data_IF_494108531849
#
_entry.id   IF_494108531849
#
_cell.length_a   1.000
_cell.length_b   1.000
_cell.length_c   1.000
_cell.angle_alpha   90.00
_cell.angle_beta   90.00
_cell.angle_gamma   90.00
#
_symmetry.space_group_name_H-M   'P 1'
#
loop_
_entity.id
_entity.type
_entity.pdbx_description
1 polymer ?
#
# COMPACT_ATOMS: atom_id res chain seq x y z
N UNK A 1 -1.23 19.68 3.50
CA UNK A 1 -2.09 19.15 2.52
C UNK A 1 -1.35 20.66 1.22
N UNK A 2 -1.64 19.81 0.00
CA UNK A 2 -0.87 20.72 -1.33
C UNK A 2 -1.92 21.25 -1.85
N UNK A 3 -3.47 21.68 -1.25
CA UNK A 3 -4.24 22.44 -1.71
C UNK A 3 -4.08 23.58 -2.29
N UNK A 4 -4.86 23.95 -3.79
CA UNK A 4 -4.59 25.17 -3.98
C UNK A 4 -5.20 26.47 -3.10
N UNK A 5 -5.77 26.10 -2.60
CA UNK A 5 -6.74 27.36 -0.93
C UNK A 5 -5.61 27.45 -0.40
N UNK A 6 -4.58 26.59 -0.05
CA UNK A 6 -3.83 26.56 1.22
C UNK A 6 -2.12 26.72 0.65
N UNK A 7 -2.00 26.02 -0.53
CA UNK A 7 -0.42 26.64 -1.08
C UNK A 7 -0.66 26.97 -2.25
N UNK A 8 -1.60 27.14 -3.13
CA UNK A 8 -1.53 27.09 -4.65
C UNK A 8 -0.66 28.92 -4.81
N UNK A 9 -0.06 28.87 -6.08
CA UNK A 9 0.36 29.93 -6.32
C UNK A 9 0.13 31.09 -6.35
N UNK A 10 -1.27 31.54 -6.34
CA UNK A 10 -1.89 32.77 -6.66
C UNK A 10 -3.66 32.46 -5.83
N UNK A 11 -3.58 33.75 -4.91
CA UNK A 11 -4.51 34.17 -3.67
C UNK A 11 -4.94 32.81 -2.75
N UNK A 12 -3.65 32.17 -2.38
CA UNK A 12 -3.67 31.20 -1.44
C UNK A 12 -3.44 31.55 0.36
N UNK A 13 -3.51 31.10 0.67
CA UNK A 13 -3.47 31.04 2.45
C UNK A 13 -1.96 31.93 2.29
N UNK A 14 -1.06 30.83 1.85
CA UNK A 14 0.48 30.83 1.53
C UNK A 14 0.77 32.22 1.18
N UNK A 15 0.07 32.53 0.23
CA UNK A 15 0.56 33.61 -0.85
C UNK A 15 0.37 35.04 0.11
N UNK A 16 -1.11 34.57 0.65
CA UNK A 16 -1.05 36.51 1.80
C UNK A 16 -0.45 36.40 2.87
N UNK A 17 -0.24 35.01 3.33
CA UNK A 17 0.80 35.15 4.20
C UNK A 17 2.54 35.46 4.25
N UNK A 18 2.68 35.30 3.22
CA UNK A 18 4.11 35.61 2.51
C UNK A 18 4.04 37.26 2.33
N UNK A 19 2.60 37.92 2.26
CA UNK A 19 2.62 39.47 1.91
C UNK A 19 2.72 40.18 3.10
N UNK A 20 2.38 39.51 4.15
CA UNK A 20 2.74 40.14 5.52
C UNK A 20 4.01 39.84 6.32
N UNK A 21 4.70 38.11 5.90
CA UNK A 21 5.89 37.83 6.02
C UNK A 21 6.73 37.53 5.37
N UNK A 22 7.71 37.94 4.89
CA UNK A 22 8.52 37.78 3.55
C UNK A 22 9.31 36.58 3.87
N UNK A 23 9.88 36.57 5.37
CA UNK A 23 10.38 35.77 5.84
C UNK A 23 9.74 34.09 6.17
N UNK A 24 8.17 33.76 5.34
CA UNK A 24 7.55 32.29 6.04
C UNK A 24 8.11 31.10 4.85
N UNK A 25 8.48 30.07 5.47
CA UNK A 25 8.59 29.32 4.73
C UNK A 25 7.52 28.29 4.70
N UNK A 26 7.57 28.11 2.73
CA UNK A 26 6.41 26.95 2.82
C UNK A 26 7.20 25.31 3.43
N UNK A 27 6.70 24.42 4.31
CA UNK A 27 6.74 23.25 3.81
C UNK A 27 5.60 22.41 3.83
N UNK A 28 5.66 21.52 2.41
CA UNK A 28 4.39 20.98 2.07
C UNK A 28 4.07 19.82 3.07
N UNK A 29 3.12 18.83 3.59
CA UNK A 29 2.77 17.90 4.66
C UNK A 29 3.49 16.72 3.68
N UNK A 30 4.41 15.95 4.31
CA UNK A 30 5.05 14.84 3.69
C UNK A 30 3.98 13.33 3.22
N UNK A 31 3.37 13.48 4.38
CA UNK A 31 2.52 12.16 4.49
C UNK A 31 1.22 12.38 3.12
N UNK A 32 1.24 13.78 2.97
CA UNK A 32 0.17 13.52 1.72
C UNK A 32 0.88 13.75 0.53
N UNK A 33 2.38 14.31 0.41
CA UNK A 33 3.09 14.13 -0.90
C UNK A 33 2.86 12.30 -1.16
N UNK A 34 3.18 11.92 -0.19
CA UNK A 34 3.85 10.41 -0.08
C UNK A 34 2.89 9.40 -0.61
N UNK A 35 1.14 9.80 0.06
CA UNK A 35 -0.11 9.29 -0.57
C UNK A 35 -0.10 9.71 -1.65
N UNK A 36 0.05 11.03 -2.46
CA UNK A 36 -0.09 11.03 -3.50
C UNK A 36 0.55 10.37 -4.48
N UNK A 37 1.80 10.19 -4.19
CA UNK A 37 2.74 9.41 -5.15
C UNK A 37 2.50 7.69 -5.25
N UNK A 38 1.74 7.59 -3.73
CA UNK A 38 1.37 6.07 -4.03
C UNK A 38 0.29 6.05 -4.48
N UNK A 39 -0.95 6.77 -4.79
CA UNK A 39 -1.83 6.56 -5.46
C UNK A 39 -1.29 6.62 -7.13
N UNK A 40 -0.91 7.55 -7.77
CA UNK A 40 -0.35 7.56 -8.89
C UNK A 40 0.18 6.18 -9.15
N UNK A 41 1.43 5.41 -8.43
CA UNK A 41 2.16 4.34 -8.92
C UNK A 41 0.77 3.16 -8.63
N UNK A 42 -0.16 3.17 -7.48
CA UNK A 42 -1.30 2.36 -7.91
C UNK A 42 -2.30 2.12 -9.24
N UNK A 43 -2.10 3.41 -9.80
CA UNK A 43 -3.09 3.54 -10.74
C UNK A 43 -2.16 2.74 -12.00
N UNK A 44 -0.83 2.89 -12.10
CA UNK A 44 0.17 1.66 -12.99
C UNK A 44 -0.20 0.36 -12.77
N UNK A 45 -0.46 -0.19 -11.24
CA UNK A 45 -0.55 -1.24 -10.74
C UNK A 45 -1.38 -2.47 -11.44
N UNK A 46 -0.83 -3.65 -11.71
CA UNK A 46 -2.10 -4.49 -12.72
C UNK A 46 -3.75 -4.71 -12.13
N UNK A 47 -4.38 -4.54 -12.63
CA UNK A 47 -5.80 -4.01 -12.00
C UNK A 47 -5.98 -5.02 -11.17
N UNK A 48 -5.91 -6.55 -11.55
CA UNK A 48 -6.44 -7.77 -10.74
C UNK A 48 -5.78 -7.99 -10.26
N UNK A 49 -4.38 -7.73 -9.49
CA UNK A 49 -4.20 -7.36 -8.03
C UNK A 49 -4.90 -6.44 -6.76
N UNK A 50 -5.69 -5.26 -7.37
CA UNK A 50 -6.32 -4.79 -6.73
C UNK A 50 -7.60 -5.32 -6.28
N UNK A 51 -8.21 -6.33 -7.63
CA UNK A 51 -9.42 -6.79 -7.64
C UNK A 51 -9.17 -7.96 -6.66
N UNK A 52 -7.90 -8.63 -6.85
CA UNK A 52 -7.83 -9.82 -6.13
C UNK A 52 -7.93 -9.42 -4.26
N UNK A 53 -7.10 -8.47 -3.63
CA UNK A 53 -7.29 -7.83 -2.51
C UNK A 53 -8.76 -7.31 -2.16
N UNK A 54 -9.02 -6.66 -3.01
CA UNK A 54 -10.40 -5.91 -2.21
C UNK A 54 -11.49 -7.32 -2.38
N UNK A 55 -11.78 -8.13 -3.34
CA UNK A 55 -12.38 -9.05 -3.35
C UNK A 55 -12.59 -9.91 -2.72
N UNK A 56 -11.29 -10.38 -1.85
CA UNK A 56 -10.67 -11.48 -0.68
C UNK A 56 -11.88 -10.80 0.44
N UNK A 57 -11.18 -9.58 0.73
CA UNK A 57 -11.73 -9.11 1.77
C UNK A 57 -13.57 -9.03 2.02
N UNK A 58 -14.01 -8.53 0.69
CA UNK A 58 -15.45 -8.69 0.52
C UNK A 58 -16.30 -9.91 0.60
N UNK A 59 -15.43 -11.15 0.46
CA UNK A 59 -16.08 -12.01 0.29
C UNK A 59 -16.44 -12.78 2.04
N UNK A 60 -15.60 -12.49 3.35
CA UNK A 60 -15.69 -11.90 4.51
C UNK A 60 -16.37 -11.70 5.19
N UNK A 61 -16.41 -10.07 4.39
CA UNK A 61 -17.07 -9.14 5.46
C UNK A 61 -18.48 -9.32 5.75
N UNK A 62 -19.13 -9.83 5.23
CA UNK A 62 -20.44 -10.07 5.32
C UNK A 62 -20.87 -11.49 5.66
N UNK A 63 -20.35 -12.60 5.82
CA UNK A 63 -20.70 -14.01 6.01
C UNK A 63 -19.87 -14.34 7.18
N UNK A 64 -20.95 -14.93 8.58
CA UNK A 64 -20.27 -15.20 9.34
C UNK A 64 -19.64 -16.79 9.32
N UNK A 65 -20.43 -17.60 8.37
CA UNK A 65 -20.27 -18.42 7.89
C UNK A 65 -19.15 -19.30 6.95
N UNK A 66 -18.70 -18.40 6.38
CA UNK A 66 -17.54 -18.20 5.32
C UNK A 66 -16.43 -18.23 6.24
N UNK A 67 -16.40 -17.03 7.42
CA UNK A 67 -15.29 -16.56 8.19
C UNK A 67 -15.03 -18.16 9.43
N UNK A 68 -15.97 -18.80 9.56
CA UNK A 68 -16.11 -19.97 10.21
C UNK A 68 -15.49 -21.01 9.47
N UNK A 69 -15.61 -21.21 8.11
CA UNK A 69 -14.84 -22.29 7.47
C UNK A 69 -14.08 -21.88 7.08
N UNK A 70 -13.46 -20.63 6.77
CA UNK A 70 -11.97 -20.23 6.63
C UNK A 70 -11.18 -20.71 8.09
N UNK A 71 -11.87 -20.05 9.00
CA UNK A 71 -10.96 -20.40 10.32
C UNK A 71 -10.49 -22.03 10.79
N UNK A 72 -11.15 -22.68 9.96
CA UNK A 72 -11.83 -24.30 10.09
C UNK A 72 -10.65 -25.21 9.32
N UNK A 73 -10.33 -24.17 8.37
CA UNK A 73 -9.74 -24.53 6.76
C UNK A 73 -8.19 -24.06 7.76
N UNK A 74 -7.73 -23.05 8.19
CA UNK A 74 -6.50 -22.08 8.55
C UNK A 74 -6.20 -22.92 9.70
N UNK A 75 -6.92 -23.79 10.48
CA UNK A 75 -6.75 -24.43 11.81
C UNK A 75 -5.82 -25.58 11.56
N UNK A 76 -6.78 -26.44 10.69
CA UNK A 76 -6.57 -27.78 9.93
C UNK A 76 -4.88 -27.74 9.62
N UNK A 77 -4.77 -26.66 8.58
CA UNK A 77 -3.85 -26.53 8.04
C UNK A 77 -2.37 -25.73 8.92
N UNK A 78 -2.66 -25.41 9.84
CA UNK A 78 -1.80 -24.48 10.54
C UNK A 78 -1.68 -25.29 12.37
N UNK A 79 -1.76 -26.41 12.23
CA UNK A 79 -1.85 -27.27 13.62
C UNK A 79 -3.06 -26.80 14.98
N UNK A 80 -3.94 -25.84 14.83
CA UNK A 80 -4.47 -25.50 15.54
C UNK A 80 -4.44 -24.53 15.55
N UNK A 81 -3.39 -23.64 15.10
CA UNK A 81 -3.71 -22.10 15.30
C UNK A 81 -4.52 -20.69 14.65
N UNK A 82 -4.80 -19.92 15.37
CA UNK A 82 -5.73 -18.90 15.23
C UNK A 82 -5.28 -18.39 13.68
N UNK A 83 -5.71 -17.90 12.73
CA UNK A 83 -6.12 -16.88 11.64
C UNK A 83 -6.11 -15.48 11.99
N UNK A 84 -5.24 -14.72 11.26
CA UNK A 84 -5.00 -13.13 12.03
C UNK A 84 -6.24 -12.69 11.03
N UNK A 85 -6.74 -11.91 11.68
CA UNK A 85 -8.74 -11.17 11.45
C UNK A 85 -8.21 -10.72 10.19
N UNK A 86 -8.61 -11.19 9.00
CA UNK A 86 -9.39 -10.45 7.69
C UNK A 86 -10.56 -9.24 8.15
N UNK A 87 -9.98 -8.11 8.63
CA UNK A 87 -10.78 -7.16 8.55
C UNK A 87 -11.41 -6.23 7.40
N UNK A 88 -12.06 -6.30 7.14
CA UNK A 88 -12.87 -5.37 6.13
C UNK A 88 -12.08 -4.34 5.92
N UNK A 89 -11.70 -4.05 4.21
CA UNK A 89 -10.78 -2.97 4.27
C UNK A 89 -11.76 -1.54 4.13
N UNK A 90 -10.86 -0.31 4.64
CA UNK A 90 -11.51 0.84 4.47
C UNK A 90 -11.51 0.64 2.58
N UNK A 91 -12.84 1.88 2.29
CA UNK A 91 -12.55 1.81 1.00
C UNK A 91 -11.84 2.78 0.38
N UNK A 92 -10.92 3.56 1.02
CA UNK A 92 -10.30 4.98 0.75
C UNK A 92 -9.08 4.84 0.96
N UNK A 93 -8.59 3.98 1.33
CA UNK A 93 -6.71 4.05 2.11
C UNK A 93 -6.20 3.20 1.76
N UNK A 94 -5.52 3.79 1.01
CA UNK A 94 -3.89 2.78 0.55
C UNK A 94 -3.62 2.09 1.94
N UNK A 95 -3.31 2.66 2.78
CA UNK A 95 -3.09 2.19 4.46
C UNK A 95 -3.37 1.08 4.76
N UNK A 96 -4.89 0.94 4.27
CA UNK A 96 -5.57 -0.55 4.61
C UNK A 96 -5.26 -1.81 3.50
N UNK A 97 -4.79 -1.12 2.11
CA UNK A 97 -4.21 -2.40 1.17
C UNK A 97 -2.95 -3.18 1.44
N UNK A 98 -2.34 -2.32 2.41
CA UNK A 98 -1.08 -2.48 2.90
C UNK A 98 -0.84 -3.67 4.02
N UNK A 99 -1.40 -3.48 4.34
CA UNK A 99 -1.94 -4.61 6.12
C UNK A 99 -2.56 -5.98 5.41
N UNK A 100 -3.58 -5.61 4.46
CA UNK A 100 -4.29 -6.49 3.54
C UNK A 100 -3.71 -7.49 2.91
N UNK A 101 -2.43 -6.46 1.93
CA UNK A 101 -1.73 -7.40 0.97
C UNK A 101 -0.55 -8.20 1.68
N UNK A 102 -0.26 -7.64 2.66
CA UNK A 102 0.93 -8.75 3.30
C UNK A 102 -0.21 -9.85 4.05
N UNK A 103 -1.09 -9.53 4.90
CA UNK A 103 -1.98 -10.82 5.21
C UNK A 103 -2.45 -11.85 4.29
N UNK A 104 -2.45 -11.48 2.99
CA UNK A 104 -3.08 -12.30 1.81
C UNK A 104 -1.77 -13.07 1.44
N UNK A 105 -0.54 -12.59 1.49
CA UNK A 105 0.51 -13.30 1.12
C UNK A 105 1.15 -14.11 2.58
N UNK A 106 0.81 -14.09 3.35
CA UNK A 106 1.14 -14.81 4.80
C UNK A 106 0.10 -15.79 4.68
N UNK A 107 -1.13 -15.72 4.84
CA UNK A 107 -2.11 -17.15 4.23
C UNK A 107 -2.19 -17.31 3.08
N UNK A 108 -1.44 -17.27 2.39
CA UNK A 108 -1.60 -17.69 0.84
C UNK A 108 -2.36 -18.88 0.33
N UNK A 109 -1.59 -19.67 1.12
CA UNK A 109 -2.21 -21.49 1.24
C UNK A 109 -3.66 -21.86 1.69
N UNK A 110 -3.78 -20.92 3.12
CA UNK A 110 -4.88 -21.08 3.41
C UNK A 110 -5.98 -20.75 2.59
N UNK A 111 -6.07 -19.58 1.90
CA UNK A 111 -6.84 -18.68 1.09
C UNK A 111 -7.09 -19.44 -0.03
N UNK A 112 -5.81 -20.08 -1.07
CA UNK A 112 -6.35 -20.61 -2.19
C UNK A 112 -7.24 -21.96 -1.61
N UNK A 113 -6.53 -22.77 0.01
CA UNK A 113 -7.57 -23.64 -0.37
C UNK A 113 -9.09 -23.87 0.32
N UNK A 114 -9.29 -22.33 1.10
CA UNK A 114 -10.64 -21.91 1.04
C UNK A 114 -11.28 -21.69 -0.01
N UNK A 115 -11.07 -20.87 -0.93
CA UNK A 115 -11.28 -20.90 -2.40
C UNK A 115 -11.69 -21.49 -3.47
N UNK A 116 -10.60 -22.92 -3.62
CA UNK A 116 -11.40 -24.05 -3.90
C UNK A 116 -12.41 -25.16 -3.29
N UNK A 117 -12.40 -25.23 -1.90
CA UNK A 117 -13.45 -25.51 -1.10
C UNK A 117 -14.70 -24.79 -1.82
N UNK A 118 -14.86 -23.91 -1.14
CA UNK A 118 -15.74 -22.79 -1.76
C UNK A 118 -15.96 -22.49 -3.07
N UNK A 119 -15.70 -22.88 -4.08
CA UNK A 119 -15.99 -23.11 -5.81
C UNK A 119 -16.78 -24.36 -5.52
N UNK A 120 -16.22 -25.14 -5.26
CA UNK A 120 -16.91 -26.70 -4.89
C UNK A 120 -18.35 -26.77 -4.43
N UNK A 121 -18.61 -25.90 -3.50
CA UNK A 121 -19.66 -25.51 -2.14
C UNK A 121 -20.64 -24.98 -2.82
N UNK A 122 -20.10 -23.64 -3.40
CA UNK A 122 -21.30 -22.79 -3.41
C UNK A 122 -21.28 -22.39 -4.59
N UNK A 123 -22.79 -22.57 -5.57
CA UNK A 123 -22.63 -22.12 -6.84
C UNK A 123 -22.40 -20.00 -7.00
N UNK A 124 -21.62 -19.95 -6.91
CA UNK A 124 -20.87 -18.51 -6.70
C UNK A 124 -19.99 -18.37 -7.29
N UNK A 125 -20.38 -16.93 -8.51
CA UNK A 125 -19.21 -16.68 -9.75
C UNK A 125 -17.71 -16.02 -8.74
N UNK A 126 -17.92 -15.17 -7.78
CA UNK A 126 -16.59 -14.92 -7.12
C UNK A 126 -16.02 -15.74 -6.31
N UNK A 127 -16.18 -17.28 -5.93
CA UNK A 127 -15.95 -18.12 -5.75
C UNK A 127 -14.50 -19.20 -6.59
N UNK A 128 -15.15 -18.77 -7.86
CA UNK A 128 -14.64 -19.58 -8.67
C UNK A 128 -13.64 -18.95 -9.34
N UNK A 129 -13.98 -17.15 -9.63
CA UNK A 129 -13.03 -16.25 -9.98
C UNK A 129 -11.51 -15.92 -8.42
N UNK A 130 -12.11 -15.54 -7.69
CA UNK A 130 -10.68 -15.81 -6.91
C UNK A 130 -10.28 -17.28 -6.39
N UNK A 131 -10.62 -18.34 -6.72
CA UNK A 131 -10.16 -19.98 -6.77
C UNK A 131 -8.79 -19.56 -8.04
N UNK A 132 -9.21 -19.63 -9.12
CA UNK A 132 -8.54 -19.17 -10.41
C UNK A 132 -7.47 -18.42 -10.05
N UNK A 133 -7.70 -16.95 -9.69
CA UNK A 133 -6.61 -15.53 -9.53
C UNK A 133 -5.87 -16.44 -8.25
N UNK A 134 -5.92 -17.21 -7.26
CA UNK A 134 -5.27 -17.56 -5.89
C UNK A 134 -4.46 -19.24 -6.42
N UNK A 135 -4.89 -19.95 -7.78
CA UNK A 135 -4.56 -21.07 -8.29
C UNK A 135 -3.00 -20.15 -9.57
N UNK A 136 -3.15 -19.04 -9.94
CA UNK A 136 -1.74 -18.77 -10.67
C UNK A 136 -1.00 -17.92 -9.63
N UNK A 137 0.40 -18.28 -10.38
CA UNK A 137 1.52 -18.66 -9.33
C UNK A 137 1.77 -16.66 -9.94
N UNK A 138 1.75 -16.29 -10.93
CA UNK A 138 1.92 -14.86 -11.41
C UNK A 138 1.73 -13.72 -10.20
N UNK A 139 0.39 -14.18 -9.69
CA UNK A 139 -0.57 -13.51 -8.84
C UNK A 139 0.40 -13.28 -7.45
N UNK A 140 0.37 -14.97 -7.09
CA UNK A 140 1.28 -14.45 -6.25
C UNK A 140 2.74 -14.33 -6.04
N UNK A 141 3.68 -14.08 -6.79
CA UNK A 141 4.55 -13.44 -7.30
C UNK A 141 4.93 -12.22 -7.15
N UNK A 142 3.47 -11.66 -7.72
CA UNK A 142 3.24 -10.07 -7.75
C UNK A 142 3.08 -9.59 -6.49
N UNK A 143 2.23 -10.31 -5.96
CA UNK A 143 1.81 -9.84 -4.04
C UNK A 143 2.49 -9.90 -3.66
N UNK A 144 3.45 -10.87 -3.79
CA UNK A 144 4.26 -10.99 -2.80
C UNK A 144 5.75 -9.86 -2.81
N UNK A 145 5.92 -9.41 -4.34
CA UNK A 145 6.98 -8.50 -4.58
C UNK A 145 6.17 -7.12 -4.01
N UNK A 146 5.18 -6.95 -4.31
CA UNK A 146 4.58 -5.46 -3.86
C UNK A 146 4.48 -5.23 -2.34
N UNK A 147 3.40 -6.41 -1.72
CA UNK A 147 3.80 -6.44 -0.16
C UNK A 147 5.26 -5.92 0.70
N UNK A 148 6.21 -6.13 0.54
CA UNK A 148 7.21 -5.37 1.40
C UNK A 148 7.25 -3.62 0.88
N UNK A 149 6.88 -3.62 -0.48
CA UNK A 149 6.94 -2.23 -0.71
C UNK A 149 6.42 -1.17 -0.50
N UNK A 150 4.99 -1.78 -0.29
CA UNK A 150 3.46 -1.26 0.79
C UNK A 150 3.69 -1.06 2.05
N UNK A 151 3.99 -1.83 2.22
CA UNK A 151 4.61 -1.83 4.23
C UNK A 151 5.62 -0.86 4.47
N UNK A 152 6.74 -0.70 3.53
CA UNK A 152 7.55 0.43 3.87
C UNK A 152 6.56 2.02 3.42
N UNK A 153 6.14 2.07 2.44
CA UNK A 153 5.08 3.46 2.43
C UNK A 153 4.55 3.85 3.52
N UNK A 154 3.47 2.23 3.95
CA UNK A 154 2.27 2.53 5.15
C UNK A 154 3.25 2.90 6.62
N UNK A 155 4.92 2.37 6.81
CA UNK A 155 5.60 2.78 7.85
C UNK A 155 5.85 4.02 7.53
N UNK A 156 6.35 4.55 7.02
CA UNK A 156 6.68 6.09 6.69
C UNK A 156 5.66 7.01 7.03
N UNK A 157 4.46 6.61 6.31
CA UNK A 157 3.74 7.70 6.52
C UNK A 157 2.97 7.74 7.99
N UNK A 158 3.26 6.51 8.33
CA UNK A 158 2.65 6.26 10.23
C UNK A 158 3.42 6.88 10.70
N UNK A 159 5.11 7.08 10.67
CA UNK A 159 6.27 7.49 11.55
C UNK A 159 5.94 9.04 11.52
N UNK A 160 5.33 9.96 10.18
CA UNK A 160 5.29 11.08 9.67
C UNK A 160 3.97 11.60 10.36
N UNK A 161 2.96 10.41 10.98
CA UNK A 161 2.16 10.88 11.21
C UNK A 161 1.55 10.78 12.50
N UNK A 162 2.51 10.10 12.96
CA UNK A 162 3.00 10.16 15.16
C UNK A 162 3.57 11.52 15.34
N UNK A 163 3.28 12.09 15.92
CA UNK A 163 3.72 13.52 16.70
C UNK A 163 5.42 13.85 16.49
N UNK A 164 5.82 12.91 15.88
CA UNK A 164 7.68 12.49 15.61
C UNK A 164 8.10 14.19 14.98
N UNK A 165 9.28 14.63 15.65
CA UNK A 165 9.77 15.43 15.37
C UNK A 165 10.44 15.39 13.82
N UNK A 166 10.21 16.38 12.78
CA UNK A 166 10.58 16.01 10.99
C UNK A 166 11.89 15.98 11.25
N UNK A 167 13.02 16.22 12.04
CA UNK A 167 14.48 16.24 11.94
C UNK A 167 14.81 14.84 11.96
N UNK A 168 13.97 13.70 12.93
CA UNK A 168 13.99 12.44 13.20
C UNK A 168 14.13 11.54 12.08
N UNK A 169 12.99 12.18 11.34
CA UNK A 169 12.19 11.52 10.14
C UNK A 169 12.84 11.37 8.61
N UNK A 170 13.68 12.40 8.73
CA UNK A 170 14.62 12.78 7.70
C UNK A 170 15.40 11.23 6.83
N UNK A 171 15.74 10.75 8.34
CA UNK A 171 17.01 9.44 7.84
C UNK A 171 15.92 8.37 7.20
N UNK A 172 14.79 8.23 7.94
CA UNK A 172 13.92 7.18 7.74
C UNK A 172 13.49 7.24 6.46
N UNK A 173 13.06 8.25 5.60
CA UNK A 173 12.36 8.95 4.40
C UNK A 173 13.73 8.82 3.76
N UNK A 174 14.74 9.26 3.81
CA UNK A 174 16.25 8.82 2.67
C UNK A 174 16.66 7.25 2.57
N UNK A 175 16.38 6.34 3.56
CA UNK A 175 16.51 5.12 3.43
C UNK A 175 15.32 4.40 2.58
N UNK A 176 14.54 4.60 2.98
CA UNK A 176 12.74 4.26 2.39
C UNK A 176 13.12 4.53 0.86
N UNK A 177 13.61 5.81 0.73
CA UNK A 177 13.96 6.10 -1.15
C UNK A 177 15.27 5.39 -1.50
N UNK A 178 16.14 5.04 -1.16
CA UNK A 178 17.09 3.76 -1.13
C UNK A 178 16.57 2.51 -1.56
N UNK A 179 15.83 2.14 -0.35
CA UNK A 179 15.46 0.64 -0.25
C UNK A 179 14.18 0.64 -1.50
N UNK A 180 13.50 1.85 -2.16
CA UNK A 180 12.26 1.97 -2.76
C UNK A 180 13.83 1.63 -4.35
N UNK A 181 14.58 2.54 -4.80
CA UNK A 181 15.58 2.38 -5.85
C UNK A 181 16.22 1.03 -6.24
N UNK A 182 16.63 0.84 -4.67
CA UNK A 182 17.46 -0.21 -5.33
C UNK A 182 16.07 -2.10 -5.47
N UNK A 183 15.25 -1.68 -5.38
CA UNK A 183 13.86 -2.79 -5.76
C UNK A 183 13.58 -2.76 -6.91
N UNK A 184 13.11 -1.36 -7.36
CA UNK A 184 12.31 -1.19 -8.83
C UNK A 184 13.19 -0.46 -9.59
N UNK A 185 14.23 0.08 -9.26
CA UNK A 185 15.74 0.39 -10.08
C UNK A 185 16.89 -0.47 -10.40
N UNK A 186 17.14 -0.98 -11.62
CA UNK A 186 18.55 -2.00 -11.55
C UNK A 186 19.40 -1.94 -11.01
N UNK A 187 19.85 -2.18 -10.24
CA UNK A 187 21.07 -2.51 -8.99
C UNK A 187 22.42 -1.08 -9.87
N UNK A 188 22.37 -1.04 -11.21
CA UNK A 188 23.42 -0.51 -11.93
C UNK A 188 23.06 1.20 -12.33
N UNK A 189 22.12 1.57 -11.32
CA UNK A 189 21.68 3.20 -11.34
C UNK A 189 21.30 3.68 -9.94
N UNK A 190 21.42 2.16 -9.32
CA UNK A 190 21.47 2.67 -7.65
C UNK A 190 22.87 2.78 -6.55
N UNK A 191 23.40 2.80 -7.50
CA UNK A 191 25.20 3.39 -6.98
C UNK A 191 24.77 4.83 -6.37
N UNK A 192 25.20 5.31 -4.92
CA UNK A 192 25.70 6.35 -4.35
C UNK A 192 26.84 7.45 -4.69
N UNK A 193 27.25 7.09 -6.06
CA UNK A 193 27.89 7.84 -7.10
C UNK A 193 26.83 8.44 -8.17
N UNK A 194 26.13 8.05 -8.29
CA UNK A 194 25.16 8.50 -8.75
C UNK A 194 24.16 9.47 -8.20
N UNK A 195 24.14 9.92 -7.25
CA UNK A 195 23.57 10.53 -6.29
C UNK A 195 23.10 12.04 -7.03
N UNK A 196 23.01 12.20 -8.15
CA UNK A 196 22.60 13.69 -8.44
C UNK A 196 21.11 13.96 -8.82
N UNK A 197 20.07 12.61 -7.89
CA UNK A 197 19.36 12.55 -8.69
C UNK A 197 17.90 13.79 -7.98
N UNK A 198 18.65 14.18 -6.61
CA UNK A 198 18.05 15.36 -6.00
C UNK A 198 17.85 16.74 -7.37
N UNK A 199 19.04 16.59 -8.30
CA UNK A 199 19.04 17.78 -8.97
C UNK A 199 18.44 18.01 -10.39
N UNK A 200 17.55 16.46 -10.96
CA UNK A 200 17.15 16.13 -11.76
C UNK A 200 15.80 15.90 -11.21
N UNK A 201 15.61 15.73 -10.05
CA UNK A 201 13.64 15.89 -9.96
C UNK A 201 13.91 17.15 -9.70
N UNK A 202 14.69 18.10 -9.46
CA UNK A 202 14.35 19.72 -9.74
C UNK A 202 13.73 20.56 -11.03
N UNK A 203 13.96 19.49 -11.85
CA UNK A 203 13.55 19.90 -13.31
C UNK A 203 12.40 19.47 -13.28
N UNK A 204 11.83 18.56 -13.06
CA UNK A 204 10.62 18.09 -13.64
C UNK A 204 9.41 18.53 -12.61
N UNK A 205 9.40 20.09 -12.29
CA UNK A 205 8.64 20.67 -11.85
C UNK A 205 7.26 21.46 -12.59
N UNK A 206 6.04 20.22 -13.10
CA UNK A 206 5.50 20.88 -13.66
C UNK A 206 3.79 21.63 -12.77
#
# INVERSE_FOLDING_TARGET
DGASVMCGKHNSLFTRMKEVNPRLVLVKCLCHSLHLACNEAVDVLPTHIDYLVRETFNWFAHSPKRQQMYKAIYAAINSGESTKKLVGLSATRWLSIAGALQLIVDQWLELKTHFEVAKSQERCYSAKVLSEMYRDEQNRLLAMFLSPIVNEFNHVITCFSAKNPPAVLHADLSSFVVSLMKRVVMPNYASPECADWENECASCTC
#
